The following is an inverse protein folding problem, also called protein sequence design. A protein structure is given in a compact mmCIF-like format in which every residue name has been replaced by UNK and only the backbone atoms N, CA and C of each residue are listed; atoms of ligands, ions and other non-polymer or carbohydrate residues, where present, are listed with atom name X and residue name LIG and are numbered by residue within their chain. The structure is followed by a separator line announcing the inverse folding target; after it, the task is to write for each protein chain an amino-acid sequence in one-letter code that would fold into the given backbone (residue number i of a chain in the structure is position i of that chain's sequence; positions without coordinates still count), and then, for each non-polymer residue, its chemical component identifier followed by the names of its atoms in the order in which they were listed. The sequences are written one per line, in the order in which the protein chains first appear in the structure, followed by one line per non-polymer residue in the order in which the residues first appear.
data_IF_276126188299
#
_entry.id   IF_276126188299
#
_cell.length_a   1.000
_cell.length_b   1.000
_cell.length_c   1.000
_cell.angle_alpha   90.00
_cell.angle_beta   90.00
_cell.angle_gamma   90.00
#
_symmetry.space_group_name_H-M   'P 1'
#
loop_
_entity.id
_entity.type
_entity.pdbx_description
1 polymer ?
#
# COMPACT_ATOMS: atom_id res chain seq x y z
N UNK A 1 12.86 11.12 -10.77
CA UNK A 1 12.19 12.17 -12.28
C UNK A 1 12.99 12.01 -13.22
N UNK A 2 13.17 12.08 -14.51
CA UNK A 2 13.86 11.63 -15.68
C UNK A 2 13.86 13.76 -15.78
N UNK A 3 15.10 14.11 -15.99
CA UNK A 3 15.13 15.56 -17.12
C UNK A 3 14.17 16.23 -17.59
N UNK A 4 13.49 17.24 -17.48
CA UNK A 4 12.57 17.28 -18.83
C UNK A 4 12.99 17.03 -19.98
N UNK A 5 12.43 16.41 -20.86
CA UNK A 5 12.43 15.94 -22.33
C UNK A 5 13.22 14.74 -22.43
N UNK A 6 13.77 14.14 -21.40
CA UNK A 6 13.98 12.70 -21.30
C UNK A 6 13.40 11.65 -21.58
N UNK A 7 13.41 10.54 -22.45
CA UNK A 7 11.95 9.17 -21.94
C UNK A 7 12.87 8.93 -21.10
N UNK A 8 11.83 7.71 -20.66
CA UNK A 8 11.92 6.93 -19.19
C UNK A 8 12.65 5.30 -19.70
N UNK A 9 13.94 5.61 -18.75
CA UNK A 9 14.68 4.57 -19.27
C UNK A 9 13.81 3.13 -18.29
N UNK A 10 14.12 1.93 -18.90
CA UNK A 10 13.93 0.31 -18.06
C UNK A 10 15.16 -0.29 -17.64
N UNK A 11 14.43 -0.88 -16.11
CA UNK A 11 15.98 -1.05 -15.50
C UNK A 11 15.44 -1.53 -13.90
N UNK A 12 16.57 -1.81 -13.19
CA UNK A 12 16.02 -1.51 -11.81
C UNK A 12 15.50 -0.72 -11.10
N UNK A 13 14.90 -0.67 -10.08
CA UNK A 13 14.95 0.63 -9.14
C UNK A 13 15.36 1.02 -8.62
N UNK A 14 16.18 2.24 -8.92
CA UNK A 14 17.26 3.26 -8.15
C UNK A 14 16.70 3.47 -6.58
N UNK A 15 15.56 3.62 -6.62
CA UNK A 15 14.72 4.06 -4.98
C UNK A 15 13.88 3.46 -4.44
N UNK A 16 14.53 2.07 -4.09
CA UNK A 16 13.60 0.91 -2.97
C UNK A 16 13.10 1.98 -1.60
N UNK A 17 12.22 1.51 -0.95
CA UNK A 17 12.00 1.89 -0.14
C UNK A 17 11.36 1.27 1.41
N UNK A 18 10.98 1.36 2.46
CA UNK A 18 9.92 1.01 3.28
C UNK A 18 8.79 2.34 3.04
N UNK A 19 7.31 1.29 3.61
CA UNK A 19 6.96 2.10 4.76
C UNK A 19 6.38 1.58 5.94
N UNK A 20 6.98 2.17 6.90
CA UNK A 20 6.61 1.42 8.43
C UNK A 20 5.47 1.67 8.38
N UNK A 21 4.13 0.77 8.69
CA UNK A 21 2.84 0.24 8.37
C UNK A 21 1.97 -0.35 9.80
N UNK A 22 0.84 0.04 9.95
CA UNK A 22 0.28 -0.80 11.15
C UNK A 22 -0.79 -1.80 10.20
N UNK A 23 -1.28 -2.54 10.05
CA UNK A 23 -2.60 -3.08 9.64
C UNK A 23 -3.54 -3.80 10.49
N UNK A 24 -5.06 -3.42 10.26
CA UNK A 24 -6.01 -4.13 10.94
C UNK A 24 -6.35 -5.48 10.30
N UNK A 25 -6.83 -6.37 11.18
CA UNK A 25 -6.87 -7.26 10.93
C UNK A 25 -8.76 -7.36 10.87
N UNK A 26 -9.32 -7.54 9.27
CA UNK A 26 -10.92 -7.45 9.91
C UNK A 26 -11.17 -9.02 10.17
N UNK A 27 -11.93 -9.27 11.31
CA UNK A 27 -12.84 -10.53 11.95
C UNK A 27 -14.08 -10.72 11.23
N UNK A 28 -14.45 -9.67 11.37
CA UNK A 28 -16.49 -9.55 11.02
C UNK A 28 -16.58 -8.73 9.85
N UNK A 29 -17.10 -9.10 8.78
CA UNK A 29 -17.29 -8.44 8.04
C UNK A 29 -18.83 -7.48 7.25
N UNK A 30 -18.84 -6.87 6.79
CA UNK A 30 -20.00 -6.29 6.52
C UNK A 30 -20.78 -6.57 5.02
N UNK A 31 -22.38 -6.23 5.38
CA UNK A 31 -23.04 -6.77 3.76
C UNK A 31 -22.58 -5.58 2.71
N UNK A 32 -22.80 -5.85 1.43
CA UNK A 32 -22.59 -4.74 0.78
C UNK A 32 -23.78 -3.93 0.51
N UNK A 33 -23.37 -2.32 0.67
CA UNK A 33 -23.79 -1.27 0.68
C UNK A 33 -24.16 -0.99 1.96
N UNK A 34 -24.16 -1.93 3.07
CA UNK A 34 -24.38 -1.67 4.26
C UNK A 34 -22.88 -1.08 5.13
N UNK A 35 -22.89 0.42 5.46
CA UNK A 35 -21.55 0.82 6.12
C UNK A 35 -21.61 0.32 7.67
N UNK A 36 -20.46 -0.05 8.19
CA UNK A 36 -20.35 -0.25 9.24
C UNK A 36 -19.50 1.36 10.25
N UNK A 37 -20.17 1.75 11.13
CA UNK A 37 -20.02 2.91 12.15
C UNK A 37 -18.85 2.65 13.00
N UNK A 38 -18.42 3.59 13.28
CA UNK A 38 -17.04 4.41 13.60
C UNK A 38 -16.98 3.28 15.05
N UNK A 39 -18.11 2.86 16.13
CA UNK A 39 -18.41 2.90 16.85
C UNK A 39 -18.59 1.07 17.53
N UNK A 40 -18.42 0.40 15.88
CA UNK A 40 -18.50 -1.25 15.95
C UNK A 40 -16.91 -1.43 15.69
N UNK A 41 -16.62 -0.67 15.47
CA UNK A 41 -14.47 -1.21 15.35
C UNK A 41 -14.44 -2.16 16.39
N UNK A 42 -14.43 -2.43 17.44
CA UNK A 42 -14.03 -3.75 18.64
C UNK A 42 -14.61 -4.47 18.15
N UNK A 43 -16.21 -4.80 16.87
CA UNK A 43 -16.78 -5.90 16.78
C UNK A 43 -16.63 -6.40 15.34
N UNK A 44 -15.72 -5.78 14.46
CA UNK A 44 -15.02 -6.00 13.37
C UNK A 44 -13.77 -5.95 13.09
N UNK A 45 -12.74 -6.05 14.20
CA UNK A 45 -11.61 -5.87 14.25
C UNK A 45 -10.99 -7.15 15.08
N UNK A 46 -10.16 -7.90 14.58
CA UNK A 46 -9.66 -9.05 15.36
C UNK A 46 -8.28 -8.98 15.42
N UNK A 47 -7.25 -8.08 15.13
CA UNK A 47 -6.43 -7.60 15.58
C UNK A 47 -5.44 -6.87 14.68
N UNK A 48 -4.16 -6.88 15.03
CA UNK A 48 -3.20 -5.79 14.25
C UNK A 48 -2.00 -6.66 14.56
N UNK A 49 -1.69 -6.08 13.19
CA UNK A 49 -0.45 -6.74 12.52
C UNK A 49 0.63 -4.99 11.82
N UNK A 50 2.08 -6.03 11.79
CA UNK A 50 3.41 -4.64 11.34
C UNK A 50 2.96 -5.13 10.00
N UNK A 51 2.86 -3.71 8.89
CA UNK A 51 3.11 -4.39 7.83
C UNK A 51 4.21 -2.93 7.01
N UNK A 52 5.26 -3.60 5.99
CA UNK A 52 5.77 -2.62 5.14
C UNK A 52 4.95 -2.81 3.74
N UNK A 53 4.89 -1.66 3.66
CA UNK A 53 4.41 -1.29 2.05
C UNK A 53 5.60 -0.76 1.26
N UNK A 54 6.52 -2.06 0.89
CA UNK A 54 7.37 -1.61 -0.16
C UNK A 54 7.55 -1.26 -1.42
N UNK A 55 8.19 0.28 -1.51
CA UNK A 55 7.60 1.35 -2.51
C UNK A 55 8.86 1.21 -3.49
N UNK A 56 9.05 1.20 -4.96
CA UNK A 56 9.71 2.01 -5.71
C UNK A 56 9.65 3.56 -6.06
N UNK A 57 9.82 4.03 -5.06
CA UNK A 57 9.77 5.76 -5.01
C UNK A 57 10.10 6.15 -6.31
N UNK A 58 10.51 5.86 -7.15
CA UNK A 58 11.30 6.33 -8.96
C UNK A 58 10.10 5.53 -9.94
N UNK A 59 10.10 4.55 -9.40
CA UNK A 59 8.43 4.40 -10.28
C UNK A 59 7.30 4.80 -10.08
N UNK A 60 7.17 4.88 -9.07
CA UNK A 60 5.80 5.64 -8.50
C UNK A 60 5.80 7.07 -9.04
N UNK A 61 7.00 8.03 -8.94
CA UNK A 61 6.82 9.45 -9.35
C UNK A 61 6.53 9.22 -10.75
N UNK A 62 6.70 8.30 -11.95
CA UNK A 62 6.45 8.31 -13.04
C UNK A 62 5.23 7.54 -12.94
N UNK A 63 4.34 6.79 -12.70
CA UNK A 63 3.36 6.31 -13.15
C UNK A 63 2.00 6.83 -12.06
N UNK A 64 2.39 7.29 -10.87
CA UNK A 64 0.94 7.71 -9.77
C UNK A 64 0.13 8.94 -10.54
N UNK A 65 0.18 9.09 -11.67
CA UNK A 65 -0.78 10.65 -12.26
C UNK A 65 -1.05 9.87 -13.23
N UNK A 66 -2.47 10.20 -13.48
CA UNK A 66 -3.46 10.23 -12.23
C UNK A 66 -4.22 9.39 -11.60
N UNK A 67 -3.94 8.21 -11.87
CA UNK A 67 -4.72 7.10 -11.01
C UNK A 67 -4.09 6.04 -9.86
N UNK A 68 -3.18 6.74 -9.47
CA UNK A 68 -2.47 7.03 -8.07
C UNK A 68 -1.60 5.28 -8.49
N UNK A 69 -0.79 5.12 -6.97
CA UNK A 69 0.32 4.11 -7.33
C UNK A 69 -0.09 3.27 -7.65
N UNK A 70 0.96 2.07 -8.54
CA UNK A 70 0.38 0.89 -9.03
C UNK A 70 1.62 -0.11 -8.75
N UNK A 71 2.71 0.02 -10.25
CA UNK A 71 3.33 -1.30 -10.29
C UNK A 71 4.94 -1.15 -8.93
N UNK A 72 4.92 0.30 -8.51
CA UNK A 72 6.08 0.63 -7.65
C UNK A 72 5.14 0.19 -6.16
N UNK A 73 4.15 -0.67 -5.98
CA UNK A 73 3.44 -0.52 -4.85
C UNK A 73 3.51 -2.38 -4.75
N UNK A 74 2.84 -2.76 -5.80
CA UNK A 74 1.77 -4.35 -6.24
C UNK A 74 3.16 -5.08 -6.25
N UNK A 75 4.35 -5.11 -6.14
CA UNK A 75 5.42 -5.91 -6.50
C UNK A 75 6.02 -6.67 -4.68
N UNK A 76 5.38 -5.69 -4.03
CA UNK A 76 5.52 -6.88 -2.51
C UNK A 76 4.87 -5.95 -1.01
N UNK A 77 4.27 -6.61 -0.53
CA UNK A 77 4.26 -6.07 0.84
C UNK A 77 4.36 -7.31 2.14
N UNK A 78 4.59 -6.83 2.77
CA UNK A 78 5.23 -7.75 3.68
C UNK A 78 4.49 -7.44 5.47
N UNK A 79 3.94 -8.58 6.32
CA UNK A 79 3.33 -8.40 7.20
C UNK A 79 3.79 -9.14 8.34
N UNK A 80 3.92 -8.60 9.94
CA UNK A 80 4.46 -9.73 10.45
C UNK A 80 3.76 -11.03 11.39
N UNK A 81 4.11 -12.21 11.37
CA UNK A 81 3.61 -13.35 11.76
C UNK A 81 2.29 -13.66 12.24
N UNK A 82 2.36 -12.86 13.52
CA UNK A 82 1.57 -13.08 14.50
C UNK A 82 0.50 -11.60 14.60
N UNK A 83 -0.39 -11.73 14.80
CA UNK A 83 -1.48 -10.79 14.75
C UNK A 83 -2.05 -10.89 16.43
#
# INVERSE_FOLDING_TARGET
KPAEGELPAFGPSARLDIEAEVGFVVGTGSALGTPVGTDAFAEHVFGVCLVNDWSARDIQAWEYVPLGPFLAKSFATSVSPWV
#
